data_IF_680554343813
#
_entry.id   IF_680554343813
#
_cell.length_a   1.000
_cell.length_b   1.000
_cell.length_c   1.000
_cell.angle_alpha   90.00
_cell.angle_beta   90.00
_cell.angle_gamma   90.00
#
_symmetry.space_group_name_H-M   'P 1'
#
loop_
_entity.id
_entity.type
_entity.pdbx_description
1 polymer ?
#
# COMPACT_ATOMS: atom_id res chain seq x y z
N UNK A 1 -28.12 -5.43 0.04
CA UNK A 1 -27.00 -5.75 -0.76
C UNK A 1 -25.72 -6.02 -0.48
N UNK A 2 -25.88 -7.36 0.97
CA UNK A 2 -24.58 -7.46 1.34
C UNK A 2 -23.74 -7.53 0.59
N UNK A 3 -22.46 -6.94 0.55
CA UNK A 3 -21.01 -7.34 -0.53
C UNK A 3 -20.02 -8.82 0.31
N UNK A 4 -20.54 -9.68 -0.03
CA UNK A 4 -19.37 -11.12 -0.09
C UNK A 4 -18.17 -11.28 -0.55
N UNK A 5 -17.38 -10.94 0.66
CA UNK A 5 -16.22 -10.86 0.69
C UNK A 5 -15.65 -12.22 0.55
N UNK A 6 -14.46 -12.59 -0.69
CA UNK A 6 -13.83 -14.21 -0.51
C UNK A 6 -13.18 -13.79 0.82
N UNK A 7 -12.86 -15.00 1.20
CA UNK A 7 -12.12 -15.21 2.31
C UNK A 7 -10.81 -16.28 2.28
N UNK A 8 -9.73 -15.94 3.07
CA UNK A 8 -8.87 -17.04 2.74
C UNK A 8 -9.15 -18.13 3.84
N UNK A 9 -8.48 -19.51 3.66
CA UNK A 9 -8.53 -20.31 4.62
C UNK A 9 -8.73 -19.63 6.44
N UNK A 10 -7.80 -18.72 6.68
CA UNK A 10 -7.36 -18.57 8.02
C UNK A 10 -9.01 -17.08 8.13
N UNK A 11 -10.25 -17.37 7.20
CA UNK A 11 -11.20 -16.50 7.24
C UNK A 11 -10.62 -14.76 6.79
N UNK A 12 -9.53 -14.63 6.36
CA UNK A 12 -9.25 -13.19 6.15
C UNK A 12 -9.54 -12.83 5.03
N UNK A 13 -10.34 -11.71 4.74
CA UNK A 13 -10.82 -11.31 3.14
C UNK A 13 -9.43 -11.02 2.92
N UNK A 14 -9.61 -11.52 0.80
CA UNK A 14 -8.65 -11.63 -0.07
C UNK A 14 -8.32 -10.40 -0.52
N UNK A 15 -7.24 -10.49 -1.05
CA UNK A 15 -6.92 -9.13 -2.06
C UNK A 15 -6.53 -9.74 -3.28
N UNK A 16 -6.98 -8.78 -4.29
CA UNK A 16 -6.21 -8.81 -5.65
C UNK A 16 -4.70 -9.00 -5.45
N UNK A 17 -4.26 -10.16 -6.03
CA UNK A 17 -2.40 -10.46 -6.19
C UNK A 17 -2.07 -9.37 -6.97
N UNK A 18 -2.76 -8.56 -8.30
CA UNK A 18 -2.01 -7.83 -9.02
C UNK A 18 -1.58 -6.38 -8.69
N UNK A 19 -0.69 -6.30 -8.50
CA UNK A 19 0.01 -4.87 -8.17
C UNK A 19 -1.12 -3.47 -9.10
N UNK A 20 -1.14 -2.61 -8.00
CA UNK A 20 -1.86 -1.41 -8.52
C UNK A 20 -1.83 -0.75 -9.92
N UNK A 21 -1.90 -0.54 -10.46
CA UNK A 21 -2.22 0.18 -11.43
C UNK A 21 -1.36 1.47 -11.86
N UNK A 22 -0.20 1.50 -13.04
CA UNK A 22 0.44 2.86 -13.09
C UNK A 22 -0.86 3.94 -13.57
N UNK A 23 -0.67 5.21 -13.09
CA UNK A 23 -1.61 6.29 -13.51
C UNK A 23 -0.94 7.50 -13.67
N UNK A 24 -0.09 8.21 -14.76
CA UNK A 24 0.44 9.04 -15.11
C UNK A 24 0.47 10.43 -13.89
N UNK A 25 -1.09 10.75 -13.86
CA UNK A 25 -1.09 11.79 -13.04
C UNK A 25 -1.19 11.61 -11.60
N UNK A 26 -1.49 10.40 -11.03
CA UNK A 26 -0.79 10.28 -9.88
C UNK A 26 -1.47 11.24 -8.91
N UNK A 27 -2.87 10.80 -8.51
CA UNK A 27 -4.05 12.25 -8.23
C UNK A 27 -3.72 11.90 -6.51
N UNK A 28 -3.78 10.86 -6.19
CA UNK A 28 -3.36 10.32 -4.65
C UNK A 28 -1.58 10.50 -4.07
N UNK A 29 -0.67 11.39 -5.09
CA UNK A 29 0.81 11.04 -4.97
C UNK A 29 0.76 11.28 -3.34
N UNK A 30 0.16 12.55 -3.57
CA UNK A 30 0.70 13.48 -1.56
C UNK A 30 -0.42 12.77 -0.40
N UNK A 31 -1.29 12.20 -0.70
CA UNK A 31 -1.71 11.26 0.10
C UNK A 31 -0.95 10.06 0.72
N UNK A 32 -0.63 9.30 -0.53
CA UNK A 32 0.73 7.90 -0.25
C UNK A 32 1.84 8.40 0.42
N UNK A 33 2.51 9.50 0.17
CA UNK A 33 3.62 10.32 1.12
C UNK A 33 3.52 10.22 2.15
N UNK A 34 2.63 11.20 2.20
CA UNK A 34 1.99 11.83 3.94
C UNK A 34 1.94 10.29 4.62
N UNK A 35 1.24 9.74 4.36
CA UNK A 35 1.04 7.95 4.63
C UNK A 35 1.93 7.44 5.53
N UNK A 36 2.93 7.16 4.16
CA UNK A 36 4.21 6.63 4.21
C UNK A 36 5.25 7.01 5.50
N UNK A 37 5.53 8.69 5.43
CA UNK A 37 6.00 9.90 6.57
C UNK A 37 5.66 9.62 7.67
N UNK A 38 4.42 9.70 8.32
CA UNK A 38 3.49 9.16 8.74
C UNK A 38 4.29 7.99 9.69
N UNK A 39 4.48 7.08 9.26
CA UNK A 39 4.73 5.31 9.78
C UNK A 39 6.43 5.25 9.25
N UNK A 40 7.22 6.02 8.97
CA UNK A 40 8.60 6.03 9.12
C UNK A 40 8.83 4.67 7.45
N UNK A 41 7.77 4.52 6.34
CA UNK A 41 8.32 3.75 5.74
C UNK A 41 8.98 4.59 4.32
N UNK A 42 9.24 5.88 4.52
CA UNK A 42 10.12 6.65 3.07
C UNK A 42 11.65 5.77 3.26
N UNK A 43 11.86 5.48 2.23
CA UNK A 43 13.66 4.73 2.27
C UNK A 43 14.71 5.84 3.00
N UNK A 44 14.10 7.70 2.38
CA UNK A 44 15.03 8.80 2.65
C UNK A 44 14.48 8.83 4.04
N UNK A 45 13.70 7.80 5.11
CA UNK A 45 14.46 8.52 6.50
C UNK A 45 14.82 7.25 7.35
N UNK A 46 15.49 6.16 6.18
CA UNK A 46 15.93 4.87 6.49
C UNK A 46 17.44 5.09 6.81
N UNK A 47 18.58 5.07 8.05
CA UNK A 47 20.04 5.18 8.02
C UNK A 47 20.60 4.75 6.27
N UNK A 48 21.43 5.81 6.09
CA UNK A 48 22.26 5.20 4.92
C UNK A 48 22.86 3.52 5.12
N UNK A 49 22.69 2.96 3.96
CA UNK A 49 23.47 1.69 3.98
C UNK A 49 25.08 1.71 4.28
N UNK A 50 25.47 0.63 5.54
CA UNK A 50 26.71 0.41 5.44
C UNK A 50 27.00 -0.32 4.35
N UNK A 51 28.12 0.07 3.31
CA UNK A 51 28.70 -0.70 2.65
C UNK A 51 29.44 -1.62 2.87
#
# INVERSE_FOLDING_TARGET
MERSFKLDPAGQPTSSAHPARFSPDDKFSRHRVTIKKRFGLLLTQQPRPLL
#
